data_IF_187807212935
#
_entry.id   IF_187807212935
#
_cell.length_a   1.000
_cell.length_b   1.000
_cell.length_c   1.000
_cell.angle_alpha   90.00
_cell.angle_beta   90.00
_cell.angle_gamma   90.00
#
_symmetry.space_group_name_H-M   'P 1'
#
loop_
_entity.id
_entity.type
_entity.pdbx_description
1 polymer ?
#
# COMPACT_ATOMS: atom_id res chain seq x y z
N UNK A 1 21.35 10.79 27.05
CA UNK A 1 22.03 9.88 27.98
C UNK A 1 22.51 11.56 28.86
N UNK A 2 21.83 11.66 30.33
CA UNK A 2 22.06 12.95 30.63
C UNK A 2 23.24 12.84 32.19
N UNK A 3 23.87 13.98 32.25
CA UNK A 3 24.77 14.11 32.70
C UNK A 3 25.07 13.49 34.46
N UNK A 4 23.69 13.04 34.78
CA UNK A 4 23.75 12.67 36.17
C UNK A 4 24.36 11.40 36.54
N UNK A 5 24.40 10.23 35.83
CA UNK A 5 24.99 9.07 35.81
C UNK A 5 26.44 9.20 36.08
N UNK A 6 27.18 10.08 36.17
CA UNK A 6 28.54 10.47 36.32
C UNK A 6 29.01 10.37 37.92
N UNK A 7 28.32 11.31 38.56
CA UNK A 7 28.12 11.96 40.05
C UNK A 7 27.82 11.00 41.27
N UNK A 8 26.97 10.04 40.65
CA UNK A 8 26.77 9.16 41.78
C UNK A 8 27.77 7.44 41.81
N UNK A 9 28.58 8.14 41.16
CA UNK A 9 30.10 6.45 41.90
C UNK A 9 30.39 6.96 42.71
N UNK A 10 30.59 7.74 43.48
CA UNK A 10 31.75 8.28 45.08
C UNK A 10 30.80 8.58 45.98
N UNK A 11 29.48 8.08 46.05
CA UNK A 11 29.00 8.64 47.08
C UNK A 11 28.74 7.57 48.18
N UNK A 12 29.11 7.36 49.42
CA UNK A 12 28.90 5.89 50.32
C UNK A 12 27.60 6.53 50.59
N UNK A 13 26.30 5.60 50.13
CA UNK A 13 24.86 5.15 50.28
C UNK A 13 24.44 4.08 51.63
N UNK A 14 23.83 4.55 52.00
CA UNK A 14 23.92 3.43 53.35
C UNK A 14 22.51 2.02 52.73
N UNK A 15 23.72 0.77 52.57
CA UNK A 15 22.64 0.01 52.13
C UNK A 15 21.47 -0.86 53.16
N UNK A 16 20.24 -0.57 52.88
CA UNK A 16 19.20 -1.37 53.14
C UNK A 16 18.56 -2.86 52.48
N UNK A 17 18.19 -3.74 53.44
CA UNK A 17 17.35 -4.63 52.99
C UNK A 17 15.58 -4.76 52.90
N UNK A 18 15.21 -5.26 52.00
CA UNK A 18 13.60 -5.51 52.53
C UNK A 18 13.23 -7.19 53.14
N UNK A 19 14.59 -7.90 53.07
CA UNK A 19 14.04 -9.23 53.57
C UNK A 19 15.13 -9.72 54.07
N UNK A 20 15.57 -8.64 55.41
CA UNK A 20 16.35 -9.22 56.39
C UNK A 20 16.33 -8.73 57.86
N UNK A 21 15.85 -8.87 58.96
CA UNK A 21 15.42 -8.43 60.46
C UNK A 21 16.57 -7.55 60.75
N UNK A 22 17.65 -7.39 60.26
CA UNK A 22 18.19 -6.46 61.12
C UNK A 22 18.58 -5.11 59.93
N UNK A 23 18.20 -5.01 58.63
CA UNK A 23 18.33 -3.50 58.17
C UNK A 23 17.55 -3.12 57.25
N UNK A 24 16.10 -2.80 57.74
CA UNK A 24 14.91 -2.79 56.96
C UNK A 24 15.63 -0.90 56.81
N UNK A 25 14.88 -0.41 55.63
CA UNK A 25 14.83 0.91 55.07
C UNK A 25 13.83 1.92 56.87
N UNK A 26 14.22 2.56 57.61
CA UNK A 26 13.69 3.25 58.22
C UNK A 26 12.13 4.17 57.65
N UNK A 27 11.02 3.80 58.50
CA UNK A 27 9.86 4.78 57.27
C UNK A 27 10.30 6.34 56.81
N UNK A 28 10.92 6.91 57.41
CA UNK A 28 11.19 8.13 57.01
C UNK A 28 11.73 8.30 55.64
N UNK A 29 12.50 6.98 55.18
CA UNK A 29 13.20 6.33 53.77
C UNK A 29 12.10 6.13 52.59
N UNK A 30 12.24 6.80 51.90
CA UNK A 30 10.45 6.73 50.70
C UNK A 30 11.47 6.51 49.67
N UNK A 31 11.14 5.40 48.73
CA UNK A 31 11.09 5.21 47.06
C UNK A 31 10.70 7.07 46.50
N UNK A 32 11.53 6.80 45.13
CA UNK A 32 10.72 7.65 44.57
C UNK A 32 9.13 7.97 44.17
N UNK A 33 8.84 6.73 43.56
CA UNK A 33 7.44 6.33 43.47
C UNK A 33 6.85 6.57 44.73
N UNK A 34 6.98 6.54 46.28
CA UNK A 34 6.51 6.52 47.44
C UNK A 34 6.52 8.33 47.47
N UNK A 35 7.96 8.75 47.20
CA UNK A 35 7.63 10.53 47.33
C UNK A 35 6.97 11.24 46.47
N UNK A 36 6.76 10.50 45.48
CA UNK A 36 5.51 11.02 44.31
C UNK A 36 4.31 10.94 44.36
N UNK A 37 3.76 10.07 45.24
CA UNK A 37 2.91 9.88 46.25
C UNK A 37 2.41 11.26 46.99
N UNK A 38 3.84 11.38 47.65
CA UNK A 38 3.75 11.91 49.02
C UNK A 38 3.94 13.97 48.31
N UNK A 39 4.01 14.15 46.87
CA UNK A 39 4.03 15.30 46.43
C UNK A 39 5.30 15.88 46.57
N UNK A 40 6.24 14.77 46.98
CA UNK A 40 7.57 15.30 46.60
C UNK A 40 8.49 14.83 45.57
N UNK A 41 10.09 15.60 45.44
CA UNK A 41 10.62 15.22 44.50
C UNK A 41 11.93 15.03 45.22
N UNK A 42 12.30 13.61 44.24
CA UNK A 42 13.68 13.53 44.81
C UNK A 42 15.34 14.08 44.32
N UNK A 43 15.88 14.57 45.27
CA UNK A 43 17.29 14.66 45.02
C UNK A 43 18.61 14.12 44.99
N UNK A 44 18.62 13.99 46.31
CA UNK A 44 19.86 13.10 46.26
C UNK A 44 19.68 12.20 47.15
N UNK A 45 19.74 10.64 46.91
CA UNK A 45 19.78 9.62 47.55
C UNK A 45 20.06 9.32 48.94
N UNK A 46 19.68 8.66 49.83
CA UNK A 46 20.54 8.89 51.20
C UNK A 46 20.27 7.56 52.07
N UNK A 47 19.90 6.71 50.73
CA UNK A 47 20.28 4.68 51.01
C UNK A 47 19.58 4.61 49.42
N UNK A 48 20.03 2.62 49.83
CA UNK A 48 20.22 2.19 48.61
C UNK A 48 19.33 0.66 48.96
N UNK A 49 18.54 0.07 48.31
CA UNK A 49 18.77 -1.37 48.22
C UNK A 49 18.77 -2.01 47.21
N UNK A 50 19.89 -2.53 47.31
CA UNK A 50 20.39 -3.34 46.16
C UNK A 50 19.81 -4.45 45.65
N UNK A 51 19.13 -4.76 44.64
CA UNK A 51 18.32 -6.09 43.88
C UNK A 51 19.15 -6.62 43.20
N UNK A 52 18.58 -8.13 42.76
CA UNK A 52 19.09 -8.80 41.67
C UNK A 52 18.99 -7.99 40.03
N UNK A 53 18.28 -7.46 40.04
CA UNK A 53 17.76 -6.68 38.82
C UNK A 53 17.82 -5.24 38.25
N UNK A 54 18.30 -4.17 39.53
CA UNK A 54 18.41 -2.76 39.88
C UNK A 54 18.63 -2.11 41.11
N UNK A 55 19.31 -1.10 41.37
CA UNK A 55 19.17 -0.66 43.03
C UNK A 55 17.83 0.15 42.75
N UNK A 56 17.40 0.07 43.93
CA UNK A 56 16.24 0.89 44.66
C UNK A 56 16.62 2.40 45.41
N UNK A 57 17.07 3.00 45.14
CA UNK A 57 17.19 4.21 45.71
C UNK A 57 16.11 5.31 46.81
N UNK A 58 16.57 5.04 47.77
CA UNK A 58 15.78 5.44 49.09
C UNK A 58 16.25 7.02 49.19
N UNK A 59 15.22 8.02 49.58
CA UNK A 59 15.43 9.82 50.00
C UNK A 59 14.56 10.06 50.84
N UNK A 60 15.35 10.76 52.06
CA UNK A 60 14.73 10.71 53.48
C UNK A 60 13.96 11.75 53.05
N UNK A 61 12.53 12.00 53.59
CA UNK A 61 11.25 13.07 53.65
C UNK A 61 11.70 14.29 54.50
N UNK A 62 12.69 13.66 56.13
CA UNK A 62 13.26 14.81 57.00
C UNK A 62 14.32 15.54 56.23
N UNK A 63 14.90 14.88 55.40
CA UNK A 63 15.93 15.79 54.96
C UNK A 63 15.89 16.58 53.28
N UNK A 64 16.15 17.62 53.66
CA UNK A 64 15.84 18.84 52.16
C UNK A 64 16.42 19.01 51.27
N UNK A 65 17.92 18.19 51.61
CA UNK A 65 19.15 18.22 50.46
C UNK A 65 18.44 16.65 50.19
N UNK A 66 18.12 15.66 50.98
CA UNK A 66 17.32 14.42 49.93
C UNK A 66 15.69 14.13 49.05
N UNK A 67 15.35 15.49 49.50
CA UNK A 67 14.03 16.05 48.24
C UNK A 67 13.32 17.16 49.09
N UNK A 68 12.52 17.48 47.92
CA UNK A 68 11.61 18.55 47.95
C UNK A 68 10.30 18.80 47.38
N UNK A 69 9.27 19.49 48.24
CA UNK A 69 8.00 19.83 47.25
C UNK A 69 8.03 19.95 45.93
N UNK A 70 7.37 19.37 45.15
CA UNK A 70 6.90 19.15 43.81
C UNK A 70 6.65 20.58 43.40
N UNK A 71 7.30 21.21 42.23
CA UNK A 71 6.49 21.87 41.88
C UNK A 71 5.08 21.53 41.15
N UNK A 72 4.36 22.28 40.75
CA UNK A 72 2.90 22.68 40.38
C UNK A 72 3.56 23.06 38.68
N UNK A 73 3.09 22.47 37.87
CA UNK A 73 3.42 22.27 36.33
C UNK A 73 3.27 24.11 35.87
N UNK A 74 4.30 24.75 35.40
CA UNK A 74 4.27 26.06 34.87
C UNK A 74 2.93 26.16 33.53
N UNK A 75 2.38 26.79 33.63
CA UNK A 75 1.03 27.31 32.35
C UNK A 75 1.92 26.89 31.13
N UNK A 76 3.28 26.98 31.19
CA UNK A 76 3.86 26.19 29.44
C UNK A 76 4.08 24.96 29.34
N UNK A 77 4.29 24.37 30.95
CA UNK A 77 4.27 22.91 30.65
C UNK A 77 2.98 22.15 31.05
N UNK A 78 2.04 22.79 31.19
CA UNK A 78 0.32 22.18 31.02
C UNK A 78 0.29 22.48 29.89
N UNK A 79 0.72 23.29 29.27
CA UNK A 79 -0.27 23.45 27.82
C UNK A 79 1.10 22.69 27.07
N UNK A 80 2.48 22.26 26.93
CA UNK A 80 3.24 20.94 26.41
C UNK A 80 2.54 19.88 26.78
N UNK A 81 1.81 19.61 27.66
CA UNK A 81 1.39 18.14 28.08
C UNK A 81 0.22 17.89 27.15
N UNK A 82 -0.68 19.17 27.38
CA UNK A 82 -1.90 19.54 26.67
C UNK A 82 -1.67 18.94 25.26
N UNK A 83 -0.53 19.64 24.45
CA UNK A 83 -0.49 19.28 23.42
C UNK A 83 -0.01 18.09 22.72
N UNK A 84 0.61 17.31 23.78
CA UNK A 84 1.66 15.63 23.62
C UNK A 84 0.02 15.14 24.00
N UNK A 85 -0.43 15.08 24.93
CA UNK A 85 -1.73 14.35 25.29
C UNK A 85 -2.53 14.44 23.36
N UNK A 86 -3.10 15.23 22.93
CA UNK A 86 -3.93 15.53 21.81
C UNK A 86 -2.38 14.79 20.34
N UNK A 87 -1.59 15.13 20.59
CA UNK A 87 -0.90 14.39 19.07
C UNK A 87 -1.13 13.01 18.90
N UNK A 88 -1.26 12.40 20.94
CA UNK A 88 -1.06 11.38 21.39
C UNK A 88 -2.68 10.68 20.95
N UNK A 89 -3.39 10.74 20.98
CA UNK A 89 -4.88 10.86 20.48
C UNK A 89 -4.94 10.91 18.84
N UNK A 90 -4.24 12.10 18.34
CA UNK A 90 -4.60 12.06 16.83
C UNK A 90 -4.35 10.49 16.54
N UNK A 91 -2.78 10.39 16.71
CA UNK A 91 -1.83 9.42 16.31
C UNK A 91 -2.59 7.65 16.46
N UNK A 92 -3.71 7.69 17.35
CA UNK A 92 -4.47 6.96 17.93
C UNK A 92 -5.52 6.38 16.86
N UNK A 93 -6.14 7.73 16.58
CA UNK A 93 -7.49 7.78 15.79
C UNK A 93 -6.67 7.43 13.89
N UNK A 94 -5.33 8.17 13.78
CA UNK A 94 -5.01 7.75 12.30
C UNK A 94 -4.86 6.41 12.25
N UNK A 95 -4.62 6.19 13.23
CA UNK A 95 -3.84 4.54 13.05
C UNK A 95 -5.62 3.17 13.63
N UNK A 96 -6.15 3.63 13.89
CA UNK A 96 -7.53 3.28 13.88
C UNK A 96 -7.99 3.13 12.88
N UNK A 97 -8.03 4.40 12.04
CA UNK A 97 -9.38 5.09 10.75
C UNK A 97 -7.92 4.16 9.55
N UNK A 98 -6.52 4.29 9.55
CA UNK A 98 -5.67 3.43 8.78
C UNK A 98 -5.92 2.06 8.50
N UNK A 99 -6.04 1.41 9.52
CA UNK A 99 -6.33 -0.13 9.87
C UNK A 99 -8.00 -0.55 9.52
N UNK A 100 -8.99 0.32 9.55
CA UNK A 100 -10.34 0.10 9.22
C UNK A 100 -10.30 0.24 7.81
N UNK A 101 -9.99 1.35 6.86
CA UNK A 101 -10.30 2.06 6.03
C UNK A 101 -8.93 2.65 5.10
N UNK A 102 -8.30 3.28 5.88
CA UNK A 102 -7.65 4.20 5.11
C UNK A 102 -6.11 3.52 4.32
N UNK A 103 -6.22 2.14 3.99
CA UNK A 103 -5.23 1.13 2.87
C UNK A 103 -5.99 1.24 1.78
N UNK A 104 -7.45 1.43 2.24
CA UNK A 104 -8.41 1.82 0.58
C UNK A 104 -7.84 3.17 -0.29
N UNK A 105 -7.89 4.13 0.48
CA UNK A 105 -7.30 5.51 0.15
C UNK A 105 -6.18 5.40 -0.07
N UNK A 106 -4.96 4.43 0.48
CA UNK A 106 -3.39 4.86 0.11
C UNK A 106 -3.35 3.83 -1.41
N UNK A 107 -4.51 2.88 -1.16
CA UNK A 107 -4.22 2.31 -2.86
C UNK A 107 -5.00 2.86 -3.87
N UNK A 108 -5.97 3.51 -4.03
CA UNK A 108 -6.77 4.70 -4.46
C UNK A 108 -5.64 5.38 -4.75
N UNK A 109 -4.60 6.12 -3.94
CA UNK A 109 -3.72 6.84 -4.10
C UNK A 109 -2.51 6.59 -5.08
N UNK A 110 -2.17 5.41 -4.69
CA UNK A 110 -1.28 4.62 -5.60
C UNK A 110 -1.49 4.37 -7.20
N UNK A 111 -2.72 3.94 -7.25
CA UNK A 111 -3.44 3.74 -9.09
C UNK A 111 -3.29 5.27 -9.73
N UNK A 112 -4.03 6.13 -8.70
CA UNK A 112 -3.58 7.43 -9.34
C UNK A 112 -2.20 7.99 -9.71
N UNK A 113 -1.28 7.56 -8.81
CA UNK A 113 0.27 7.93 -9.09
C UNK A 113 0.70 6.87 -10.30
N UNK A 114 0.27 5.91 -9.99
CA UNK A 114 0.34 4.85 -11.42
C UNK A 114 0.28 5.33 -12.86
N UNK A 115 -1.34 5.51 -12.76
CA UNK A 115 -1.64 6.11 -13.83
C UNK A 115 -1.01 7.13 -14.29
N UNK A 116 -0.40 8.80 -13.74
CA UNK A 116 -0.09 9.30 -14.27
C UNK A 116 1.81 9.18 -14.82
N UNK A 117 2.27 8.17 -13.98
CA UNK A 117 3.63 7.72 -14.60
C UNK A 117 3.58 6.90 -15.93
N UNK A 118 2.38 6.49 -15.89
CA UNK A 118 1.93 6.17 -17.86
C UNK A 118 2.16 6.77 -18.63
N UNK A 119 1.19 7.98 -18.47
CA UNK A 119 1.25 9.26 -19.31
C UNK A 119 2.37 9.76 -19.48
N UNK A 120 3.64 9.46 -18.79
CA UNK A 120 5.13 10.40 -19.06
C UNK A 120 6.13 9.23 -19.31
N UNK A 121 5.98 8.09 -19.25
CA UNK A 121 6.79 7.21 -19.42
C UNK A 121 6.47 6.72 -21.29
N UNK A 122 7.30 6.46 -22.22
CA UNK A 122 7.31 6.27 -23.39
C UNK A 122 6.98 4.60 -24.26
N UNK A 123 7.72 3.55 -23.25
CA UNK A 123 7.89 2.38 -23.28
C UNK A 123 7.20 1.32 -22.69
N UNK A 124 5.78 1.82 -23.39
CA UNK A 124 4.88 1.26 -23.00
C UNK A 124 3.06 1.16 -24.34
N UNK A 125 2.58 -0.07 -23.86
CA UNK A 125 1.43 -0.33 -25.11
C UNK A 125 0.26 -0.74 -24.19
N UNK A 126 -0.75 -0.60 -24.85
CA UNK A 126 -2.35 -1.05 -24.36
C UNK A 126 -2.18 -2.58 -25.20
N UNK A 127 -2.77 -3.93 -25.18
CA UNK A 127 -3.04 -4.96 -25.85
C UNK A 127 -4.24 -4.98 -25.59
N UNK A 128 -4.90 -5.20 -26.20
CA UNK A 128 -6.25 -6.04 -25.98
C UNK A 128 -6.91 -7.39 -27.39
N UNK A 129 -7.58 -8.36 -26.94
CA UNK A 129 -7.83 -9.44 -28.09
C UNK A 129 -9.77 -9.37 -27.47
N UNK A 130 -10.33 -10.07 -29.33
CA UNK A 130 -11.34 -10.69 -29.31
C UNK A 130 -10.98 -12.01 -29.68
N UNK A 131 -12.02 -13.36 -28.89
CA UNK A 131 -11.73 -14.58 -28.89
C UNK A 131 -12.59 -15.73 -29.20
N UNK A 132 -12.59 -16.98 -29.43
CA UNK A 132 -13.69 -17.41 -29.74
C UNK A 132 -14.47 -17.83 -28.64
N UNK A 133 -13.81 -17.47 -27.45
CA UNK A 133 -14.53 -17.87 -26.23
C UNK A 133 -13.47 -17.48 -24.85
N UNK A 134 -14.34 -18.34 -24.02
CA UNK A 134 -13.28 -17.71 -22.81
C UNK A 134 -12.53 -18.74 -21.89
N UNK A 135 -11.71 -20.15 -22.79
CA UNK A 135 -10.88 -21.01 -22.36
C UNK A 135 -10.30 -22.14 -23.68
N UNK A 136 -9.15 -22.49 -23.94
CA UNK A 136 -8.47 -23.12 -24.93
C UNK A 136 -9.39 -22.13 -26.59
N UNK A 137 -9.35 -21.30 -26.38
CA UNK A 137 -10.06 -20.38 -27.37
C UNK A 137 -9.00 -19.90 -28.20
N UNK A 138 -9.22 -19.42 -29.10
CA UNK A 138 -8.11 -18.83 -30.27
C UNK A 138 -8.41 -17.45 -30.64
N UNK A 139 -7.66 -16.43 -31.14
CA UNK A 139 -7.12 -14.91 -30.83
C UNK A 139 -8.95 -15.00 -32.64
N UNK A 140 -9.61 -14.10 -32.52
CA UNK A 140 -10.20 -13.78 -33.58
C UNK A 140 -9.93 -12.21 -34.18
N UNK A 141 -9.19 -10.74 -33.27
CA UNK A 141 -8.96 -9.80 -33.34
C UNK A 141 -7.78 -9.46 -32.48
N UNK A 142 -6.82 -8.40 -32.65
CA UNK A 142 -6.00 -8.13 -31.62
C UNK A 142 -5.73 -6.85 -31.93
N UNK A 143 -5.80 -5.66 -30.91
CA UNK A 143 -5.31 -4.45 -31.30
C UNK A 143 -4.08 -4.41 -30.22
N UNK A 144 -3.50 -3.42 -30.88
CA UNK A 144 -2.01 -3.06 -30.12
C UNK A 144 -1.59 -1.20 -29.98
N UNK A 145 -2.29 -0.62 -29.26
CA UNK A 145 -1.81 0.91 -29.18
C UNK A 145 -1.09 1.17 -28.35
N UNK A 146 -0.16 2.69 -28.84
CA UNK A 146 0.57 3.10 -27.47
C UNK A 146 0.22 4.63 -27.05
N UNK A 147 0.85 5.29 -26.39
CA UNK A 147 0.31 6.08 -25.48
C UNK A 147 -0.08 7.31 -26.32
N UNK A 148 -0.01 7.35 -27.39
CA UNK A 148 -0.10 8.69 -28.06
C UNK A 148 -1.59 8.21 -28.97
N UNK A 149 -2.12 7.28 -28.64
CA UNK A 149 -3.22 6.54 -29.36
C UNK A 149 -3.06 5.67 -30.97
N UNK A 150 -1.92 6.19 -31.39
CA UNK A 150 -1.14 5.38 -32.08
C UNK A 150 -1.26 4.02 -32.53
N UNK A 151 -2.06 3.20 -33.35
CA UNK A 151 -2.11 2.06 -33.92
C UNK A 151 -1.38 1.54 -34.25
N UNK A 152 -0.72 0.45 -33.32
CA UNK A 152 0.64 -0.57 -34.18
C UNK A 152 0.37 -1.36 -35.01
N UNK A 153 -0.78 -2.29 -34.35
CA UNK A 153 -1.30 -3.32 -34.40
C UNK A 153 -2.70 -3.44 -34.44
N UNK A 154 -3.44 -3.12 -36.04
CA UNK A 154 -5.03 -3.73 -35.51
C UNK A 154 -5.45 -5.05 -36.59
N UNK A 155 -5.82 -6.20 -37.04
CA UNK A 155 -6.41 -7.09 -37.59
C UNK A 155 -7.00 -7.64 -36.67
N UNK A 156 -7.82 -8.75 -37.37
CA UNK A 156 -8.39 -9.34 -37.83
C UNK A 156 -7.70 -10.67 -37.73
N UNK A 157 -7.74 -11.99 -37.07
CA UNK A 157 -7.20 -13.28 -37.27
C UNK A 157 -7.96 -14.71 -37.34
N UNK A 158 -8.08 -15.51 -38.28
CA UNK A 158 -8.61 -16.29 -38.64
C UNK A 158 -8.48 -17.39 -37.96
N UNK A 159 -9.51 -18.00 -36.94
CA UNK A 159 -9.00 -19.30 -35.87
C UNK A 159 -9.42 -20.18 -37.18
N UNK A 160 -8.48 -21.64 -35.96
CA UNK A 160 -8.80 -23.15 -36.80
C UNK A 160 -9.98 -23.61 -36.58
N UNK A 161 -10.80 -22.98 -35.63
CA UNK A 161 -12.47 -23.53 -35.08
C UNK A 161 -13.54 -22.48 -35.70
N UNK A 162 -14.57 -22.58 -35.83
CA UNK A 162 -15.76 -21.70 -35.95
C UNK A 162 -15.93 -20.77 -34.79
N UNK A 163 -16.45 -19.56 -35.01
CA UNK A 163 -16.57 -18.90 -34.23
C UNK A 163 -17.92 -19.26 -33.50
N UNK A 164 -18.31 -19.33 -32.06
CA UNK A 164 -19.32 -19.51 -31.53
C UNK A 164 -20.53 -18.47 -31.40
N UNK A 165 -21.50 -18.58 -31.77
CA UNK A 165 -22.75 -17.83 -32.15
C UNK A 165 -22.69 -17.00 -31.01
N UNK A 166 -22.75 -17.04 -29.99
CA UNK A 166 -23.11 -16.66 -28.05
C UNK A 166 -21.63 -15.83 -28.13
N UNK A 167 -20.52 -16.11 -28.97
CA UNK A 167 -19.46 -15.12 -28.69
C UNK A 167 -19.53 -14.22 -29.93
N UNK A 168 -20.08 -13.80 -30.99
CA UNK A 168 -20.14 -13.20 -32.16
C UNK A 168 -21.34 -12.38 -31.38
N UNK A 169 -22.37 -12.64 -30.81
CA UNK A 169 -23.59 -11.58 -30.37
C UNK A 169 -22.76 -11.00 -29.08
N UNK A 170 -21.68 -11.06 -28.76
CA UNK A 170 -20.25 -10.12 -27.97
C UNK A 170 -19.72 -9.17 -29.05
N UNK A 171 -19.10 -9.54 -29.58
CA UNK A 171 -18.02 -8.78 -30.08
C UNK A 171 -18.15 -8.56 -31.82
N UNK A 172 -19.14 -8.98 -32.79
CA UNK A 172 -19.87 -8.92 -33.81
C UNK A 172 -19.17 -9.45 -34.84
N UNK A 173 -17.98 -10.42 -34.34
CA UNK A 173 -17.28 -10.76 -35.80
C UNK A 173 -18.01 -12.58 -36.01
N UNK A 174 -17.75 -12.34 -37.30
CA UNK A 174 -18.46 -13.40 -37.99
C UNK A 174 -17.60 -14.29 -38.73
N UNK A 175 -17.39 -15.68 -39.08
CA UNK A 175 -16.98 -16.23 -39.31
C UNK A 175 -16.45 -15.59 -41.17
N UNK A 176 -17.00 -15.26 -41.59
CA UNK A 176 -17.26 -14.73 -42.81
C UNK A 176 -16.40 -13.36 -43.09
N UNK A 177 -16.38 -12.82 -41.92
CA UNK A 177 -15.12 -11.69 -41.93
C UNK A 177 -13.71 -11.87 -41.36
N UNK A 178 -13.88 -13.43 -40.56
CA UNK A 178 -12.28 -13.95 -41.14
C UNK A 178 -11.71 -15.02 -41.67
N UNK A 179 -12.54 -15.27 -42.35
CA UNK A 179 -12.66 -16.47 -43.56
C UNK A 179 -11.17 -15.86 -44.21
N UNK A 180 -10.80 -14.59 -45.09
CA UNK A 180 -9.31 -14.47 -45.31
C UNK A 180 -8.42 -13.63 -44.74
N UNK A 181 -8.44 -13.47 -43.37
CA UNK A 181 -7.97 -12.88 -42.27
C UNK A 181 -6.38 -13.84 -42.37
N UNK A 182 -5.59 -13.01 -42.11
CA UNK A 182 -4.37 -13.66 -41.68
C UNK A 182 -4.52 -14.85 -40.65
N UNK A 183 -3.54 -15.92 -40.33
CA UNK A 183 -3.78 -16.84 -39.27
C UNK A 183 -2.75 -16.44 -38.67
N UNK A 184 -3.09 -16.82 -37.07
CA UNK A 184 -2.46 -16.32 -35.75
C UNK A 184 -0.59 -16.43 -36.44
N UNK A 185 -0.23 -17.35 -36.47
CA UNK A 185 1.35 -17.59 -36.95
C UNK A 185 1.82 -16.64 -38.53
N UNK A 186 0.49 -16.18 -38.80
CA UNK A 186 1.20 -15.14 -39.55
C UNK A 186 1.67 -13.44 -38.91
N UNK A 187 0.44 -13.52 -38.02
CA UNK A 187 0.37 -12.46 -37.40
C UNK A 187 1.73 -12.14 -36.18
N UNK A 188 1.85 -13.02 -35.79
CA UNK A 188 2.82 -13.57 -34.69
C UNK A 188 4.36 -12.84 -34.79
N UNK A 189 4.60 -12.71 -35.98
CA UNK A 189 6.30 -12.07 -35.86
C UNK A 189 5.57 -10.67 -35.66
N UNK A 190 5.20 -10.06 -36.25
CA UNK A 190 4.79 -8.69 -36.09
C UNK A 190 3.99 -8.10 -34.16
N UNK A 191 3.44 -9.19 -34.00
CA UNK A 191 3.18 -8.88 -32.48
C UNK A 191 4.95 -8.92 -31.80
N UNK A 192 5.09 -9.62 -31.28
CA UNK A 192 6.50 -9.80 -31.11
C UNK A 192 7.33 -8.46 -31.83
N UNK A 193 7.78 -7.74 -32.77
CA UNK A 193 7.87 -6.84 -32.98
C UNK A 193 7.16 -5.62 -31.86
N UNK A 194 6.16 -5.69 -32.57
CA UNK A 194 5.18 -4.51 -31.56
C UNK A 194 5.65 -4.38 -29.98
N UNK A 195 5.60 -5.56 -29.41
CA UNK A 195 5.95 -5.61 -27.90
C UNK A 195 7.10 -5.77 -27.32
N UNK A 196 8.15 -5.85 -28.28
CA UNK A 196 9.43 -5.49 -27.98
C UNK A 196 10.14 -4.80 -27.26
N UNK A 197 10.52 -5.20 -25.55
CA UNK A 197 11.06 -4.34 -24.58
C UNK A 197 10.09 -2.88 -24.36
N UNK A 198 9.16 -3.28 -24.57
CA UNK A 198 7.91 -2.67 -24.02
C UNK A 198 6.74 -3.27 -22.79
N UNK A 199 6.65 -2.51 -21.86
CA UNK A 199 5.76 -2.66 -20.87
C UNK A 199 3.99 -2.95 -21.62
N UNK A 200 3.35 -3.85 -21.66
CA UNK A 200 1.87 -4.30 -21.97
C UNK A 200 0.88 -4.21 -20.79
N UNK A 201 0.27 -2.86 -21.43
CA UNK A 201 -0.82 -2.87 -20.26
C UNK A 201 -2.51 -3.69 -20.73
N UNK A 202 -3.13 -4.21 -19.69
CA UNK A 202 -4.43 -5.00 -20.57
C UNK A 202 -5.38 -5.04 -19.66
N UNK A 203 -6.65 -4.66 -20.03
CA UNK A 203 -7.98 -4.75 -18.66
C UNK A 203 -7.78 -5.98 -18.18
N UNK A 204 -8.13 -6.84 -18.93
CA UNK A 204 -8.30 -8.24 -17.96
C UNK A 204 -6.76 -9.09 -18.42
N UNK A 205 -5.23 -8.67 -18.15
CA UNK A 205 -4.51 -9.28 -18.32
C UNK A 205 -4.33 -11.00 -17.75
N UNK A 206 -4.73 -11.38 -16.68
CA UNK A 206 -4.64 -12.90 -16.86
C UNK A 206 -5.82 -13.13 -18.43
N UNK A 207 -6.48 -12.79 -18.70
CA UNK A 207 -7.71 -13.48 -19.99
C UNK A 207 -6.80 -13.15 -21.19
N UNK A 208 -6.30 -12.41 -21.71
CA UNK A 208 -5.34 -12.30 -23.00
C UNK A 208 -3.95 -13.09 -22.64
N UNK A 209 -3.51 -12.86 -21.84
CA UNK A 209 -2.04 -13.62 -21.46
C UNK A 209 -2.32 -15.50 -21.73
N UNK A 210 -3.50 -16.11 -20.82
CA UNK A 210 -3.66 -17.30 -21.17
C UNK A 210 -4.06 -17.84 -22.89
N UNK A 211 -4.84 -16.71 -23.44
CA UNK A 211 -5.36 -17.07 -24.49
C UNK A 211 -4.07 -16.63 -25.59
N UNK A 212 -3.55 -15.52 -25.12
CA UNK A 212 -2.33 -15.75 -26.31
C UNK A 212 -0.78 -17.00 -26.10
N UNK A 213 -0.81 -17.19 -25.12
CA UNK A 213 -0.01 -18.72 -24.30
C UNK A 213 -0.77 -20.09 -25.06
N UNK A 214 -2.16 -19.78 -25.23
CA UNK A 214 -2.26 -20.90 -25.72
C UNK A 214 -2.41 -21.05 -27.60
N UNK A 215 -2.52 -19.43 -28.15
CA UNK A 215 -2.66 -20.07 -29.87
C UNK A 215 -1.00 -20.04 -29.81
N UNK A 216 0.05 -19.66 -29.17
CA UNK A 216 0.88 -20.00 -29.00
C UNK A 216 1.70 -21.02 -29.08
N UNK A 217 1.35 -22.12 -28.33
CA UNK A 217 1.58 -23.67 -28.36
C UNK A 217 0.65 -23.90 -29.39
N UNK A 218 -0.62 -24.03 -29.60
CA UNK A 218 -1.29 -24.57 -30.51
C UNK A 218 -0.34 -24.50 -31.85
N UNK A 219 0.09 -23.44 -31.73
CA UNK A 219 0.91 -23.26 -33.07
C UNK A 219 2.76 -23.70 -32.79
N UNK A 220 2.82 -24.07 -32.20
CA UNK A 220 4.11 -24.29 -31.36
C UNK A 220 5.53 -23.13 -31.64
N UNK A 221 4.85 -21.76 -31.54
CA UNK A 221 5.13 -21.00 -31.09
C UNK A 221 5.94 -20.27 -30.14
N UNK A 222 7.08 -19.52 -30.16
CA UNK A 222 7.75 -19.39 -28.93
C UNK A 222 6.51 -18.49 -27.74
N UNK A 223 6.88 -18.21 -26.71
CA UNK A 223 5.75 -17.96 -25.87
C UNK A 223 6.68 -16.34 -25.56
N UNK A 224 5.13 -14.97 -26.07
CA UNK A 224 5.52 -14.12 -25.62
C UNK A 224 5.88 -13.39 -24.43
N UNK A 225 6.30 -14.33 -23.39
CA UNK A 225 6.93 -13.73 -21.85
C UNK A 225 6.33 -12.80 -20.90
N UNK A 226 5.04 -12.98 -21.40
CA UNK A 226 4.23 -11.21 -20.86
C UNK A 226 3.95 -10.90 -19.95
N UNK A 227 3.96 -12.31 -18.67
CA UNK A 227 3.44 -12.61 -16.83
C UNK A 227 4.19 -11.30 -16.48
N UNK A 228 5.89 -11.50 -16.88
CA UNK A 228 6.78 -10.12 -16.43
C UNK A 228 6.93 -9.12 -16.67
N UNK A 229 6.00 -8.51 -17.75
CA UNK A 229 6.30 -7.75 -18.45
C UNK A 229 4.56 -6.57 -18.45
N UNK A 230 3.58 -7.53 -18.41
CA UNK A 230 2.36 -7.26 -18.20
C UNK A 230 1.96 -6.15 -16.64
N UNK A 231 0.88 -5.28 -16.59
CA UNK A 231 0.10 -4.85 -15.81
C UNK A 231 -1.46 -5.04 -15.87
N UNK A 232 -1.95 -5.67 -14.84
CA UNK A 232 -3.32 -5.91 -14.91
C UNK A 232 -4.17 -4.00 -15.02
N UNK A 233 -4.76 -3.45 -15.52
CA UNK A 233 -5.36 -2.21 -15.80
C UNK A 233 -6.80 -2.05 -14.46
N UNK A 234 -7.58 -3.87 -14.69
CA UNK A 234 -8.98 -3.76 -14.33
C UNK A 234 -8.26 -3.96 -12.65
N UNK A 235 -7.14 -4.32 -12.32
CA UNK A 235 -6.71 -4.31 -10.62
C UNK A 235 -6.95 -2.79 -9.90
N UNK A 236 -5.70 -2.13 -11.45
CA UNK A 236 -5.51 -0.87 -10.70
C UNK A 236 -6.42 0.33 -10.69
N UNK A 237 -8.01 0.05 -11.60
CA UNK A 237 -9.25 0.54 -11.72
C UNK A 237 -9.75 0.20 -10.36
N UNK A 238 -9.83 -1.27 -9.74
CA UNK A 238 -10.82 -1.30 -8.80
C UNK A 238 -10.17 -0.72 -7.32
N UNK A 239 -8.77 -0.85 -7.27
CA UNK A 239 -8.02 0.01 -6.25
C UNK A 239 -8.80 1.76 -6.23
N UNK A 240 -8.59 1.91 -7.35
CA UNK A 240 -8.82 3.21 -7.67
C UNK A 240 -10.54 3.65 -7.28
N UNK A 241 -11.21 2.90 -7.97
CA UNK A 241 -12.64 2.68 -7.54
C UNK A 241 -13.25 2.40 -5.98
N UNK A 242 -12.14 1.94 -5.63
CA UNK A 242 -12.40 1.53 -3.89
C UNK A 242 -13.61 0.86 -3.62
N UNK A 243 -14.00 0.04 -4.46
CA UNK A 243 -15.00 -0.76 -3.83
C UNK A 243 -14.41 -1.93 -3.07
N UNK A 244 -14.16 -2.22 -2.21
CA UNK A 244 -13.82 -2.93 -1.07
C UNK A 244 -14.91 -4.14 -0.54
N UNK A 245 -14.33 -5.61 -0.40
CA UNK A 245 -15.58 -6.74 -0.05
C UNK A 245 -14.97 -7.20 0.86
N UNK A 246 -15.02 -6.88 2.30
CA UNK A 246 -14.84 -7.47 3.40
C UNK A 246 -14.90 -8.89 3.42
N UNK A 247 -16.24 -9.41 2.99
CA UNK A 247 -16.01 -10.82 3.20
C UNK A 247 -15.08 -11.78 2.09
N UNK A 248 -14.71 -11.46 0.93
CA UNK A 248 -13.67 -11.72 0.17
C UNK A 248 -12.74 -11.19 0.21
N UNK A 249 -11.85 -10.39 0.37
CA UNK A 249 -11.02 -9.54 0.88
C UNK A 249 -10.01 -8.97 -0.16
N UNK A 250 -11.09 -8.76 -0.84
CA UNK A 250 -10.71 -8.06 -2.61
C UNK A 250 -11.47 -6.72 -3.01
N UNK A 251 -10.86 -6.05 -3.78
CA UNK A 251 -11.45 -5.18 -4.43
C UNK A 251 -12.60 -5.68 -5.55
N UNK A 252 -13.82 -5.27 -6.02
CA UNK A 252 -14.52 -5.39 -6.55
C UNK A 252 -14.04 -5.38 -8.27
N UNK A 253 -14.17 -6.62 -9.27
CA UNK A 253 -13.58 -5.73 -10.64
C UNK A 253 -15.06 -5.34 -10.96
N UNK A 254 -15.04 -4.71 -12.43
CA UNK A 254 -15.61 -4.14 -13.05
C UNK A 254 -15.62 -4.35 -14.47
N UNK A 255 -16.78 -4.55 -15.50
CA UNK A 255 -16.49 -4.24 -16.67
C UNK A 255 -15.55 -3.03 -17.11
N UNK A 256 -14.89 -3.24 -18.42
CA UNK A 256 -14.45 -2.18 -19.14
C UNK A 256 -15.64 -0.57 -19.59
N UNK A 257 -15.42 0.15 -18.62
CA UNK A 257 -16.64 1.15 -18.99
C UNK A 257 -16.24 1.88 -20.58
N UNK A 258 -17.51 2.03 -21.31
CA UNK A 258 -17.53 1.87 -22.89
C UNK A 258 -16.58 0.98 -23.56
N UNK A 259 -16.03 -0.67 -23.06
CA UNK A 259 -15.60 -1.02 -24.02
C UNK A 259 -17.02 -1.57 -24.91
N UNK A 260 -16.67 -1.94 -26.42
CA UNK A 260 -17.92 -1.59 -27.22
C UNK A 260 -17.17 -3.06 -27.70
N UNK A 261 -16.48 -4.22 -27.01
CA UNK A 261 -15.91 -5.43 -27.53
C UNK A 261 -15.67 -6.10 -28.93
N UNK A 262 -14.35 -4.86 -29.61
CA UNK A 262 -13.72 -4.92 -30.63
C UNK A 262 -12.56 -4.05 -29.82
N UNK A 263 -11.63 -4.99 -30.16
CA UNK A 263 -9.98 -5.00 -29.82
C UNK A 263 -9.22 -3.18 -29.86
N UNK A 264 -9.60 -2.48 -31.05
CA UNK A 264 -9.15 -1.30 -31.14
C UNK A 264 -9.82 -0.20 -30.05
N UNK A 265 -11.47 -0.41 -30.19
CA UNK A 265 -12.06 0.36 -28.92
C UNK A 265 -11.82 0.50 -27.67
N UNK A 266 -11.83 -1.54 -27.11
CA UNK A 266 -11.52 -1.33 -26.04
C UNK A 266 -9.54 -0.95 -25.80
N UNK A 267 -8.46 -0.93 -26.54
CA UNK A 267 -7.50 -0.16 -26.32
C UNK A 267 -7.63 0.76 -25.73
N UNK A 268 -8.49 1.78 -26.96
CA UNK A 268 -8.68 2.88 -26.51
C UNK A 268 -9.76 3.58 -25.02
N UNK A 269 -10.57 3.18 -25.20
CA UNK A 269 -11.21 2.68 -23.99
C UNK A 269 -10.66 2.88 -22.51
N UNK A 270 -9.79 1.36 -22.29
CA UNK A 270 -8.70 1.68 -21.41
C UNK A 270 -7.78 2.34 -20.85
N UNK A 271 -7.23 3.21 -22.35
CA UNK A 271 -6.48 4.50 -22.01
C UNK A 271 -7.36 5.59 -21.47
N UNK A 272 -8.43 5.75 -21.85
CA UNK A 272 -9.21 7.09 -21.77
C UNK A 272 -9.09 6.66 -19.66
N UNK A 273 -9.30 5.41 -19.68
CA UNK A 273 -9.84 4.83 -18.05
C UNK A 273 -7.90 5.54 -17.52
N UNK A 274 -6.96 5.64 -17.62
CA UNK A 274 -5.28 5.77 -17.04
C UNK A 274 -5.74 7.34 -17.48
N UNK A 275 -5.63 8.12 -18.50
CA UNK A 275 -6.63 9.66 -18.55
C UNK A 275 -7.00 9.74 -17.35
N UNK A 276 -7.98 9.30 -17.65
CA UNK A 276 -9.32 9.97 -16.19
C UNK A 276 -8.60 9.71 -14.95
N UNK A 277 -8.18 8.44 -14.54
CA UNK A 277 -7.30 8.13 -13.13
C UNK A 277 -6.58 9.35 -12.67
N UNK A 278 -5.63 9.50 -14.14
CA UNK A 278 -4.70 10.46 -13.26
C UNK A 278 -4.62 11.84 -13.14
N UNK A 279 -6.06 12.08 -13.32
CA UNK A 279 -6.67 13.63 -13.23
C UNK A 279 -7.21 13.80 -11.59
N UNK A 280 -7.55 12.35 -11.28
CA UNK A 280 -7.98 12.56 -9.54
C UNK A 280 -6.67 12.88 -8.95
N UNK A 281 -7.46 13.42 -7.62
CA UNK A 281 -6.58 13.53 -6.42
C UNK A 281 -5.64 12.74 -5.74
N UNK A 282 -3.98 12.60 -5.63
CA UNK A 282 -2.90 12.14 -4.89
C UNK A 282 -3.12 12.07 -3.36
N UNK A 283 -3.91 13.02 -3.12
CA UNK A 283 -3.43 13.13 -1.67
C UNK A 283 -4.61 11.89 -0.71
N UNK A 284 -4.46 11.54 0.33
CA UNK A 284 -4.69 10.57 0.74
C UNK A 284 -5.84 11.37 1.49
N UNK A 285 -7.58 11.18 1.43
CA UNK A 285 -8.28 11.97 2.09
C UNK A 285 -8.76 11.65 3.43
N UNK A 286 -8.08 11.78 4.35
CA UNK A 286 -8.19 11.37 6.10
C UNK A 286 -8.78 12.35 6.96
N UNK A 287 -9.63 12.02 7.60
CA UNK A 287 -10.69 12.69 7.92
C UNK A 287 -9.59 12.95 9.69
N UNK A 288 -9.07 12.16 9.88
CA UNK A 288 -8.28 12.92 10.85
C UNK A 288 -7.12 13.98 10.84
N UNK A 289 -7.44 15.06 11.65
CA UNK A 289 -6.22 16.09 11.54
C UNK A 289 -5.06 15.66 12.17
N UNK A 290 -3.98 15.12 10.58
CA UNK A 290 -2.84 15.27 10.94
C UNK A 290 -2.42 16.72 10.81
N UNK A 291 -1.42 17.11 12.23
CA UNK A 291 -0.57 17.93 11.86
C UNK A 291 0.27 18.18 11.35
N UNK A 292 0.26 19.63 10.17
CA UNK A 292 1.22 19.57 9.00
C UNK A 292 2.56 19.62 10.01
N UNK A 293 3.63 19.33 9.47
CA UNK A 293 4.52 20.03 9.84
C UNK A 293 4.80 21.07 9.43
N UNK A 294 5.22 22.02 10.50
CA UNK A 294 5.68 22.99 10.50
C UNK A 294 6.87 23.18 10.14
N UNK A 295 6.83 24.72 9.07
CA UNK A 295 7.80 25.08 7.81
C UNK A 295 9.19 24.40 8.30
#
# INVERSE_FOLDING_TARGET
MCSFDIELSNMELTKYSWWGESNEPPPHLKTKKQLGELGLSPLTPSGVIETRKYDVFLYDINNPESCRPKRKPSPKQLETLAANRLKAQIKRDYQEWYREVGFIERDRVRAVKWAREQLTQKDWVILDTETTGLYDAEIVEIAIIDRTEETLLDTLIKPSIPIPAEVTEIHGITDEMVATAPSFPTVYPRIVEVLKDKRVIIYNAEFDIKILNYCCRLHSLPSLMLTKRSECLMEWVAQWAGNWSYYHKNYQYFPLPSGNHRALGDCLAAFELVKRMATDSDRINCPVPIPQKEP
#
